data_IF_668087923276
#
_entry.id   IF_668087923276
#
_cell.length_a   1.000
_cell.length_b   1.000
_cell.length_c   1.000
_cell.angle_alpha   90.00
_cell.angle_beta   90.00
_cell.angle_gamma   90.00
#
_symmetry.space_group_name_H-M   'P 1'
#
loop_
_entity.id
_entity.type
_entity.pdbx_description
1 polymer ?
#
# COMPACT_ATOMS: atom_id res chain seq x y z
N UNK A 1 -3.02 -38.52 52.27
CA UNK A 1 -3.03 -37.93 50.69
C UNK A 1 -2.10 -36.67 51.60
N UNK A 2 -0.43 -36.85 51.14
CA UNK A 2 0.69 -35.81 51.12
C UNK A 2 1.45 -36.31 50.78
N UNK A 3 1.46 -36.46 49.61
CA UNK A 3 2.69 -36.98 48.14
C UNK A 3 3.76 -35.86 48.28
N UNK A 4 4.23 -35.49 49.62
CA UNK A 4 5.34 -34.50 49.97
C UNK A 4 6.73 -34.73 48.83
N UNK A 5 6.71 -33.83 47.97
CA UNK A 5 7.54 -34.22 46.35
C UNK A 5 9.01 -34.12 47.30
N UNK A 6 9.69 -34.84 46.65
CA UNK A 6 10.78 -35.00 47.56
C UNK A 6 12.24 -33.35 47.04
N UNK A 7 12.59 -33.15 47.97
CA UNK A 7 13.84 -31.59 47.53
C UNK A 7 14.92 -32.51 45.61
N UNK A 8 14.75 -33.42 46.01
CA UNK A 8 15.32 -33.83 44.63
C UNK A 8 14.63 -33.65 43.58
N UNK A 9 13.39 -34.45 43.66
CA UNK A 9 12.39 -34.12 42.48
C UNK A 9 11.33 -32.77 42.17
N UNK A 10 12.08 -32.04 43.10
CA UNK A 10 11.89 -30.33 42.96
C UNK A 10 12.69 -29.72 42.73
N UNK A 11 14.30 -30.06 42.08
CA UNK A 11 14.97 -30.09 42.02
C UNK A 11 14.93 -30.05 40.32
N UNK A 12 14.59 -31.32 39.67
CA UNK A 12 14.63 -31.96 38.41
C UNK A 12 13.24 -31.16 37.70
N UNK A 13 12.48 -30.88 38.89
CA UNK A 13 11.23 -29.80 38.17
C UNK A 13 11.55 -28.73 37.24
N UNK A 14 12.44 -27.81 38.26
CA UNK A 14 12.80 -26.52 38.49
C UNK A 14 13.84 -26.67 36.86
N UNK A 15 14.72 -27.94 36.84
CA UNK A 15 15.95 -27.67 35.63
C UNK A 15 14.75 -27.86 34.62
N UNK A 16 13.72 -28.90 34.74
CA UNK A 16 13.19 -29.02 33.19
C UNK A 16 12.47 -28.09 32.72
N UNK A 17 11.64 -26.88 33.93
CA UNK A 17 11.31 -25.83 33.82
C UNK A 17 11.87 -24.71 32.87
N UNK A 18 13.17 -24.41 33.56
CA UNK A 18 14.12 -23.94 33.17
C UNK A 18 14.33 -24.07 31.36
N UNK A 19 14.47 -25.58 30.89
CA UNK A 19 15.07 -25.25 29.69
C UNK A 19 13.75 -24.91 28.83
N UNK A 20 12.35 -25.83 28.93
CA UNK A 20 11.25 -25.15 28.53
C UNK A 20 11.51 -23.69 28.52
N UNK A 21 11.41 -22.97 29.35
CA UNK A 21 11.36 -21.79 29.35
C UNK A 21 12.49 -20.96 28.74
N UNK A 22 13.97 -21.51 28.19
CA UNK A 22 14.57 -20.98 27.46
C UNK A 22 14.42 -21.17 26.12
N UNK A 23 13.50 -22.39 25.68
CA UNK A 23 13.83 -22.58 24.31
C UNK A 23 11.83 -21.41 23.58
N UNK A 24 11.09 -21.11 24.72
CA UNK A 24 9.87 -20.32 24.93
C UNK A 24 10.76 -18.61 24.58
N UNK A 25 11.48 -18.61 25.67
CA UNK A 25 12.07 -17.39 24.88
C UNK A 25 12.81 -16.84 24.03
N UNK A 26 13.70 -17.90 23.21
CA UNK A 26 14.53 -17.91 22.77
C UNK A 26 13.44 -17.35 21.55
N UNK A 27 12.06 -18.25 20.95
CA UNK A 27 11.10 -18.05 19.89
C UNK A 27 10.53 -16.35 20.10
N UNK A 28 10.06 -16.15 21.63
CA UNK A 28 10.04 -14.77 21.74
C UNK A 28 10.81 -13.74 21.28
N UNK A 29 11.89 -13.80 21.73
CA UNK A 29 13.09 -12.99 21.40
C UNK A 29 13.57 -12.92 19.62
N UNK A 30 13.39 -13.63 18.74
CA UNK A 30 12.96 -13.72 17.34
C UNK A 30 12.09 -12.80 16.97
N UNK A 31 10.55 -13.21 17.60
CA UNK A 31 9.55 -12.28 17.13
C UNK A 31 9.50 -10.98 17.23
N UNK A 32 10.22 -10.84 19.14
CA UNK A 32 9.83 -9.01 19.25
C UNK A 32 11.23 -8.48 19.19
N UNK A 33 12.52 -9.15 18.77
CA UNK A 33 14.07 -8.69 18.40
C UNK A 33 13.55 -7.39 17.13
N UNK A 34 13.79 -6.09 17.76
CA UNK A 34 13.75 -4.88 17.21
C UNK A 34 13.68 -4.82 15.43
N UNK A 35 14.71 -5.72 15.06
CA UNK A 35 14.76 -5.82 13.09
C UNK A 35 13.51 -6.25 12.84
N UNK A 36 12.89 -7.77 13.16
CA UNK A 36 12.14 -8.31 13.03
C UNK A 36 10.33 -7.13 13.30
N UNK A 37 9.88 -6.73 14.66
CA UNK A 37 9.33 -5.56 14.21
C UNK A 37 9.05 -4.82 13.30
N UNK A 38 10.26 -4.22 13.09
CA UNK A 38 10.56 -2.94 12.34
C UNK A 38 10.30 -3.47 10.81
N UNK A 39 10.78 -4.52 10.82
CA UNK A 39 10.90 -5.55 9.34
C UNK A 39 9.09 -5.86 8.64
N UNK A 40 8.31 -5.91 10.05
CA UNK A 40 6.94 -6.25 9.64
C UNK A 40 6.03 -5.35 9.62
N UNK A 41 6.36 -3.84 10.50
CA UNK A 41 5.87 -2.51 10.51
C UNK A 41 6.28 -1.95 8.87
N UNK A 42 7.74 -2.05 8.49
CA UNK A 42 7.65 -1.45 7.11
C UNK A 42 7.07 -2.49 5.83
N UNK A 43 6.97 -4.21 5.97
CA UNK A 43 6.37 -4.78 5.50
C UNK A 43 4.68 -4.00 5.04
N UNK A 44 4.10 -4.39 6.33
CA UNK A 44 2.66 -3.78 5.90
C UNK A 44 1.97 -2.16 5.38
N UNK A 45 3.58 -1.28 5.58
CA UNK A 45 3.47 0.09 4.89
C UNK A 45 3.74 -0.10 3.38
N UNK A 46 4.44 -0.98 2.85
CA UNK A 46 4.70 -1.42 1.25
C UNK A 46 3.63 -1.56 1.06
N UNK A 47 2.88 -2.89 1.29
CA UNK A 47 1.56 -3.45 1.92
C UNK A 47 0.09 -2.54 1.21
N UNK A 48 0.50 -1.92 2.06
CA UNK A 48 -0.78 -0.53 2.21
C UNK A 48 -0.60 0.28 0.75
N UNK A 49 1.18 0.62 0.42
CA UNK A 49 1.17 1.72 -0.54
C UNK A 49 0.34 0.86 -1.97
N UNK A 50 1.65 -0.15 -1.81
CA UNK A 50 0.70 -1.10 -3.60
C UNK A 50 -0.31 -1.22 -3.16
N UNK A 51 -1.47 -1.58 -2.42
CA UNK A 51 -2.90 -1.77 -2.69
C UNK A 51 -3.69 -0.82 -2.98
N UNK A 52 -3.15 0.50 -2.18
CA UNK A 52 -3.67 2.49 -2.46
C UNK A 52 -3.40 2.63 -3.76
N UNK A 53 -1.78 3.23 -4.02
CA UNK A 53 -1.33 3.89 -5.12
C UNK A 53 -1.10 2.72 -6.23
N UNK A 54 -1.02 1.73 -5.96
CA UNK A 54 -0.79 0.32 -7.43
C UNK A 54 -2.33 0.44 -8.05
N UNK A 55 -2.92 0.07 -7.19
CA UNK A 55 -4.73 0.25 -7.60
C UNK A 55 -5.09 1.70 -8.02
N UNK A 56 -4.60 2.49 -7.74
CA UNK A 56 -5.26 4.06 -8.37
C UNK A 56 -4.35 4.23 -9.29
N UNK A 57 -3.42 4.04 -9.68
CA UNK A 57 -1.81 4.21 -10.87
C UNK A 57 -3.06 3.28 -11.95
N UNK A 58 -3.44 1.85 -11.38
CA UNK A 58 -3.60 1.43 -12.88
C UNK A 58 -5.03 1.54 -13.23
N UNK A 59 -6.00 2.23 -12.34
CA UNK A 59 -7.55 3.07 -12.40
C UNK A 59 -7.35 4.25 -12.98
N UNK A 60 -6.20 5.28 -13.17
CA UNK A 60 -5.95 6.49 -13.77
C UNK A 60 -5.43 5.48 -14.99
N UNK A 61 -4.71 5.19 -15.30
CA UNK A 61 -4.09 4.54 -16.71
C UNK A 61 -5.21 4.07 -17.57
N UNK A 62 -5.94 3.26 -16.85
CA UNK A 62 -7.37 2.39 -17.51
C UNK A 62 -8.07 3.54 -17.96
N UNK A 63 -8.47 4.66 -17.13
CA UNK A 63 -9.63 5.42 -17.59
C UNK A 63 -9.13 6.25 -18.73
N UNK A 64 -7.23 6.59 -18.57
CA UNK A 64 -6.81 7.36 -19.53
C UNK A 64 -6.61 6.78 -21.03
N UNK A 65 -6.67 5.46 -20.97
CA UNK A 65 -6.59 4.26 -22.19
C UNK A 65 -7.93 4.34 -22.93
N UNK A 66 -9.39 4.38 -21.78
CA UNK A 66 -10.45 4.19 -22.48
C UNK A 66 -10.75 5.34 -22.85
N UNK A 67 -10.52 6.26 -22.45
CA UNK A 67 -10.65 8.15 -22.97
C UNK A 67 -10.13 7.98 -24.56
N UNK A 68 -8.79 8.00 -24.32
CA UNK A 68 -7.24 7.73 -25.29
C UNK A 68 -8.17 6.88 -27.16
N UNK A 69 -8.64 5.99 -26.67
CA UNK A 69 -9.16 4.84 -27.58
C UNK A 69 -10.48 5.46 -28.34
N UNK A 70 -11.13 6.33 -27.85
CA UNK A 70 -12.34 7.32 -28.69
C UNK A 70 -11.70 8.11 -29.54
N UNK A 71 -10.46 8.87 -29.29
CA UNK A 71 -9.67 9.58 -30.24
C UNK A 71 -8.46 9.31 -31.42
N UNK A 72 -8.81 7.59 -31.21
CA UNK A 72 -7.72 7.26 -31.77
C UNK A 72 -8.53 5.75 -32.86
N UNK A 73 -7.87 6.04 -34.17
CA UNK A 73 -8.26 4.82 -35.55
C UNK A 73 -7.79 2.77 -34.39
N UNK A 74 -8.11 2.10 -34.86
CA UNK A 74 -7.73 1.05 -34.95
C UNK A 74 -5.89 0.67 -35.11
N UNK A 75 -5.78 1.22 -35.98
CA UNK A 75 -4.18 1.57 -36.62
C UNK A 75 -3.51 2.41 -35.69
N UNK A 76 -4.32 3.30 -34.82
CA UNK A 76 -3.17 3.92 -34.32
C UNK A 76 -3.09 5.57 -34.28
N UNK A 77 -3.90 6.26 -35.65
CA UNK A 77 -3.93 7.13 -36.19
C UNK A 77 -4.75 8.08 -35.21
N UNK A 78 -4.82 9.45 -35.37
CA UNK A 78 -5.92 10.21 -34.73
C UNK A 78 -7.01 10.34 -35.14
N UNK A 79 -8.20 10.29 -34.13
CA UNK A 79 -9.36 10.88 -35.20
C UNK A 79 -9.62 12.15 -35.70
N UNK A 80 -9.13 12.66 -36.01
CA UNK A 80 -8.80 14.61 -36.34
C UNK A 80 -10.38 15.08 -36.29
N UNK A 81 -11.69 13.86 -36.72
CA UNK A 81 -12.55 14.26 -36.73
C UNK A 81 -13.83 14.61 -35.48
N UNK A 82 -12.83 14.24 -34.36
CA UNK A 82 -13.43 14.11 -32.96
C UNK A 82 -12.24 15.00 -32.32
N UNK A 83 -10.96 14.81 -32.30
CA UNK A 83 -9.53 15.84 -31.87
C UNK A 83 -10.02 17.12 -32.06
N UNK A 84 -9.70 17.78 -33.41
CA UNK A 84 -10.50 18.96 -33.81
C UNK A 84 -11.53 19.68 -32.81
N UNK A 85 -12.46 19.03 -32.99
CA UNK A 85 -13.71 19.62 -31.98
C UNK A 85 -13.55 19.77 -30.49
N UNK A 86 -12.94 18.13 -30.40
CA UNK A 86 -12.42 18.51 -28.53
C UNK A 86 -11.18 19.66 -28.03
N UNK A 87 -10.44 19.27 -29.03
CA UNK A 87 -8.96 20.50 -29.10
C UNK A 87 -9.74 22.26 -28.68
N UNK A 88 -10.88 22.20 -29.66
CA UNK A 88 -11.15 23.97 -29.54
C UNK A 88 -12.17 24.12 -28.25
N UNK A 89 -12.76 23.43 -28.21
CA UNK A 89 -13.49 23.62 -26.78
C UNK A 89 -12.50 23.64 -25.84
N UNK A 90 -11.59 23.11 -25.52
CA UNK A 90 -10.76 22.45 -24.30
C UNK A 90 -9.70 23.90 -24.07
N UNK A 91 -9.80 24.38 -25.19
CA UNK A 91 -8.99 25.91 -25.90
C UNK A 91 -10.17 26.65 -25.00
N UNK A 92 -11.70 27.14 -25.75
CA UNK A 92 -12.60 27.54 -25.38
C UNK A 92 -12.38 28.31 -23.81
N UNK A 93 -12.42 26.24 -23.20
CA UNK A 93 -12.90 26.87 -21.40
C UNK A 93 -11.66 27.08 -20.78
N UNK A 94 -10.35 27.04 -21.41
CA UNK A 94 -9.23 27.55 -20.44
C UNK A 94 -9.04 28.22 -20.81
N UNK A 95 -9.42 29.83 -22.03
CA UNK A 95 -9.44 31.05 -22.04
C UNK A 95 -10.52 31.73 -21.30
N UNK A 96 -11.74 30.67 -20.73
CA UNK A 96 -12.96 31.34 -20.67
C UNK A 96 -12.62 31.58 -18.99
N UNK A 97 -11.69 30.46 -18.33
CA UNK A 97 -11.24 30.66 -16.49
C UNK A 97 -9.99 31.30 -16.66
N UNK A 98 -9.35 31.62 -17.43
CA UNK A 98 -7.78 32.69 -17.24
C UNK A 98 -8.72 33.74 -17.55
N UNK A 99 -9.98 34.62 -18.36
CA UNK A 99 -10.14 35.44 -18.76
C UNK A 99 -11.21 35.73 -17.23
N UNK A 100 -11.78 35.09 -16.73
CA UNK A 100 -12.52 34.85 -15.55
C UNK A 100 -11.71 35.65 -14.20
N UNK A 101 -11.08 34.52 -14.39
CA UNK A 101 -10.06 35.14 -12.94
C UNK A 101 -9.12 36.70 -13.59
N UNK A 102 -8.89 37.13 -14.69
CA UNK A 102 -8.38 38.10 -14.83
C UNK A 102 -9.49 39.30 -14.34
N UNK A 103 -10.64 39.40 -14.53
CA UNK A 103 -11.66 40.44 -14.55
C UNK A 103 -12.11 40.36 -13.25
N UNK A 104 -11.50 38.73 -12.33
CA UNK A 104 -12.03 39.13 -11.07
C UNK A 104 -10.82 39.97 -10.23
N UNK A 105 -9.80 40.30 -10.57
CA UNK A 105 -8.63 41.33 -10.00
C UNK A 105 -8.72 42.08 -10.32
N UNK A 106 -9.43 42.62 -11.32
CA UNK A 106 -9.48 44.20 -11.68
C UNK A 106 -10.98 45.09 -11.35
#
# INVERSE_FOLDING_TARGET
>A
MSDARTPAQIEADIISRREQLAVVLDEIGVRVHPDTIMGDVKAKAVEAVDRTAGRAFVAVNRAVSDVKAQFVSEDGAPRLERVIPAALLAVGVVGLVVASKRRRKS
#
